data_IF_490910738251
#
_entry.id   IF_490910738251
#
_cell.length_a   1.000
_cell.length_b   1.000
_cell.length_c   1.000
_cell.angle_alpha   90.00
_cell.angle_beta   90.00
_cell.angle_gamma   90.00
#
_symmetry.space_group_name_H-M   'P 1'
#
loop_
_entity.id
_entity.type
_entity.pdbx_description
1 polymer ?
#
# COMPACT_ATOMS: atom_id res chain seq x y z
N UNK A 1 0.67 1.68 -8.70
CA UNK A 1 0.81 2.36 -7.87
C UNK A 1 -0.07 3.33 -7.16
N UNK A 2 -0.85 3.63 -6.60
CA UNK A 2 -1.02 4.85 -6.25
C UNK A 2 -0.49 5.50 -5.03
N UNK A 3 0.51 6.75 -4.78
CA UNK A 3 1.43 7.07 -3.62
C UNK A 3 0.27 8.32 -2.87
N UNK A 4 -0.43 7.67 -1.79
CA UNK A 4 -1.28 8.65 -1.51
C UNK A 4 -1.06 8.94 0.29
N UNK A 5 -0.57 9.98 0.60
CA UNK A 5 -0.55 10.44 1.94
C UNK A 5 -1.62 10.49 2.70
N UNK A 6 -3.00 10.78 1.92
CA UNK A 6 -4.36 10.42 3.15
C UNK A 6 -4.62 8.95 3.41
N UNK A 7 -3.70 7.71 3.34
CA UNK A 7 -3.85 6.86 3.42
C UNK A 7 -3.10 6.32 4.74
N UNK A 8 -3.68 5.84 5.72
CA UNK A 8 -2.52 5.42 7.03
C UNK A 8 -1.88 4.38 6.56
N UNK A 9 -2.18 3.85 5.75
CA UNK A 9 -1.36 2.13 5.24
C UNK A 9 -1.06 1.78 3.86
N UNK A 10 -0.28 1.11 3.39
CA UNK A 10 -0.28 0.42 2.10
C UNK A 10 -0.96 -0.93 1.94
N UNK A 11 -2.04 -0.54 0.72
CA UNK A 11 -3.49 -1.53 0.59
C UNK A 11 -2.85 -2.07 -0.72
N UNK A 12 -3.05 -3.54 -1.18
CA UNK A 12 -2.81 -3.80 -2.30
C UNK A 12 -3.77 -4.86 -2.73
N UNK A 13 -4.50 -5.09 -3.85
CA UNK A 13 -5.17 -6.59 -4.16
C UNK A 13 -4.99 -7.37 -3.81
N UNK A 14 -5.94 -8.22 -3.37
CA UNK A 14 -5.36 -9.84 -2.65
C UNK A 14 -4.66 -10.66 -3.85
N UNK A 15 -4.82 -10.63 -5.07
CA UNK A 15 -4.41 -10.75 -6.29
C UNK A 15 -2.60 -10.56 -5.94
N UNK A 16 -2.26 -9.77 -5.62
CA UNK A 16 -0.51 -9.16 -5.28
C UNK A 16 -0.36 -10.34 -4.52
N UNK A 17 -0.75 -10.64 -3.70
CA UNK A 17 -0.34 -11.28 -2.23
C UNK A 17 -0.77 -13.37 -2.14
N UNK A 18 -1.68 -13.53 -3.33
CA UNK A 18 -1.75 -14.94 -3.48
C UNK A 18 -1.00 -15.09 -4.47
N UNK A 19 -0.87 -14.15 -5.23
CA UNK A 19 0.79 -14.53 -6.60
C UNK A 19 2.31 -14.58 -5.88
N UNK A 20 2.11 -14.10 -4.47
CA UNK A 20 3.18 -13.94 -3.63
C UNK A 20 3.09 -15.64 -2.89
N UNK A 21 1.98 -16.32 -2.71
CA UNK A 21 1.51 -17.51 -2.19
C UNK A 21 1.11 -17.28 -0.80
N UNK A 22 0.70 -15.92 -0.51
CA UNK A 22 0.13 -15.71 0.74
C UNK A 22 -1.10 -16.47 0.82
N UNK A 23 -1.88 -16.47 2.14
CA UNK A 23 -3.75 -17.31 2.38
C UNK A 23 -4.20 -15.93 2.99
N UNK A 24 -4.59 -14.95 1.72
CA UNK A 24 -4.70 -13.78 2.80
C UNK A 24 -6.11 -13.45 3.48
N UNK A 25 -7.28 -14.31 3.81
CA UNK A 25 -7.79 -14.66 4.59
C UNK A 25 -7.17 -14.68 6.29
N UNK A 26 -6.00 -15.61 6.04
CA UNK A 26 -5.04 -16.11 6.95
C UNK A 26 -4.65 -14.43 8.45
N UNK A 27 -4.77 -13.39 7.19
CA UNK A 27 -4.37 -12.28 7.67
C UNK A 27 -5.15 -11.89 8.97
N UNK A 28 -4.65 -10.57 9.74
CA UNK A 28 -5.19 -9.62 10.95
C UNK A 28 -6.35 -9.47 9.75
N UNK A 29 -7.77 -9.03 10.05
CA UNK A 29 -8.48 -8.62 9.27
C UNK A 29 -8.91 -7.42 9.96
N UNK A 30 -8.98 -6.40 9.35
CA UNK A 30 -9.00 -4.59 9.56
C UNK A 30 -10.29 -3.87 8.35
N UNK A 31 -10.58 -3.02 9.23
CA UNK A 31 -11.78 -1.74 8.34
C UNK A 31 -10.95 -0.94 7.67
N UNK A 32 -11.19 -0.43 6.29
CA UNK A 32 -10.56 0.90 5.79
C UNK A 32 -12.04 1.79 5.34
N UNK A 33 -11.61 2.87 6.07
CA UNK A 33 -12.81 3.93 5.72
C UNK A 33 -12.26 4.94 4.36
N UNK A 34 -13.11 4.80 3.43
CA UNK A 34 -12.72 6.10 2.36
C UNK A 34 -13.75 7.39 2.57
N UNK A 35 -13.50 8.63 1.89
CA UNK A 35 -14.24 9.74 2.14
C UNK A 35 -15.64 9.66 2.25
N UNK A 36 -16.08 8.70 1.44
CA UNK A 36 -17.94 8.53 1.42
C UNK A 36 -17.86 7.79 2.29
N UNK A 37 -17.10 6.93 3.56
CA UNK A 37 -18.20 6.39 5.04
C UNK A 37 -18.20 5.21 4.68
N UNK A 38 -17.88 4.60 3.27
CA UNK A 38 -17.86 3.12 3.26
C UNK A 38 -16.92 2.64 3.79
N UNK A 39 -17.08 1.32 4.39
CA UNK A 39 -15.99 0.52 4.93
C UNK A 39 -15.62 -0.25 4.03
N UNK A 40 -14.70 -0.71 4.05
CA UNK A 40 -13.92 -2.18 3.41
C UNK A 40 -12.96 -2.92 4.05
N UNK A 41 -13.15 -4.13 3.98
CA UNK A 41 -12.31 -5.41 4.61
C UNK A 41 -11.33 -5.46 3.80
N UNK A 42 -9.94 -5.65 5.00
CA UNK A 42 -8.49 -6.21 4.37
C UNK A 42 -8.27 -6.98 5.33
N UNK A 43 -7.09 -7.88 5.17
CA UNK A 43 -6.20 -8.53 5.77
C UNK A 43 -4.93 -8.15 6.02
N UNK A 44 -4.15 -7.91 7.31
CA UNK A 44 -2.77 -7.82 6.71
C UNK A 44 -1.65 -8.43 7.12
N UNK A 45 -0.46 -8.61 6.17
CA UNK A 45 0.40 -9.90 6.13
C UNK A 45 1.87 -9.07 6.07
N UNK A 46 2.68 -9.49 6.45
CA UNK A 46 4.53 -9.30 6.49
C UNK A 46 4.12 -9.00 5.41
N UNK A 47 4.89 -8.49 4.56
CA UNK A 47 5.45 -8.63 2.99
C UNK A 47 7.21 -7.64 2.85
N UNK A 48 7.92 -8.08 1.82
CA UNK A 48 8.72 -7.18 1.63
C UNK A 48 8.32 -6.27 -0.31
N UNK A 49 8.67 -5.16 0.35
CA UNK A 49 8.49 -4.18 -0.63
C UNK A 49 10.23 -3.87 -1.53
N UNK A 50 10.44 -3.74 -2.49
CA UNK A 50 12.01 -3.04 -3.25
C UNK A 50 11.22 -2.12 -4.01
N UNK A 51 11.45 -0.68 -3.60
CA UNK A 51 11.29 0.55 -4.29
C UNK A 51 12.64 0.93 -4.54
N UNK A 52 12.84 1.43 -6.15
CA UNK A 52 13.93 2.00 -6.81
C UNK A 52 15.32 1.19 -5.96
N UNK A 53 15.59 0.05 -5.78
CA UNK A 53 16.72 -1.00 -5.49
C UNK A 53 16.89 -0.87 -3.86
N UNK A 54 15.93 -0.25 -3.03
CA UNK A 54 15.63 -0.34 -1.31
C UNK A 54 14.43 -1.37 -1.43
N UNK A 55 15.02 -2.37 -0.81
CA UNK A 55 14.10 -3.31 -0.13
C UNK A 55 13.70 -3.07 1.69
N UNK A 56 12.19 -2.94 1.76
CA UNK A 56 11.59 -2.66 3.07
C UNK A 56 10.75 -3.73 3.57
N UNK A 57 10.47 -4.93 4.56
CA UNK A 57 9.72 -5.28 5.17
C UNK A 57 9.05 -4.60 5.88
N UNK A 58 7.25 -4.51 5.25
CA UNK A 58 6.33 -3.64 5.93
C UNK A 58 5.11 -4.78 6.42
N UNK A 59 4.62 -4.04 7.24
CA UNK A 59 2.67 -4.85 7.16
C UNK A 59 1.72 -3.95 6.24
N UNK A 60 1.32 -4.76 5.42
CA UNK A 60 0.63 -4.07 4.29
C UNK A 60 -0.69 -5.02 4.32
N UNK A 61 -2.10 -4.04 4.24
CA UNK A 61 -2.91 -4.81 3.81
C UNK A 61 -3.38 -5.07 2.47
N UNK A 62 -4.27 -6.34 2.34
CA UNK A 62 -4.78 -6.99 1.13
C UNK A 62 -6.12 -7.13 0.98
N UNK A 63 -6.47 -6.51 -0.02
CA UNK A 63 -8.05 -6.30 0.10
C UNK A 63 -8.61 -7.30 -1.05
N UNK A 64 -9.46 -8.57 -0.88
CA UNK A 64 -10.13 -9.24 -1.98
C UNK A 64 -10.73 -8.26 -3.22
N UNK A 65 -11.88 -7.59 -2.62
CA UNK A 65 -12.34 -6.79 -3.43
C UNK A 65 -11.79 -4.98 -3.36
N UNK A 66 -11.67 -4.74 -4.29
CA UNK A 66 -11.17 -3.44 -4.45
C UNK A 66 -12.19 -2.71 -5.26
N UNK A 67 -12.99 -2.21 -5.28
CA UNK A 67 -14.06 -1.59 -5.64
C UNK A 67 -13.68 -1.17 -6.86
N UNK A 68 -14.28 -2.34 -7.98
CA UNK A 68 -14.38 -2.04 -9.40
C UNK A 68 -13.78 -2.21 -10.13
N UNK A 69 -12.14 -2.99 -10.47
CA UNK A 69 -11.76 -3.25 -11.28
C UNK A 69 -10.65 -1.81 -11.75
N UNK A 70 -11.05 -0.78 -10.55
CA UNK A 70 -10.39 0.61 -11.06
C UNK A 70 -9.16 0.94 -10.68
N UNK A 71 -8.84 0.38 -9.37
CA UNK A 71 -7.57 0.06 -8.60
C UNK A 71 -6.67 -1.11 -9.18
N UNK A 72 -5.73 -1.25 -10.43
CA UNK A 72 -5.26 -2.78 -10.28
C UNK A 72 -4.15 -2.89 -9.61
N UNK A 73 -3.54 -2.07 -8.81
CA UNK A 73 -2.00 -2.26 -8.31
C UNK A 73 -2.00 -1.78 -7.08
N UNK A 74 -3.13 -0.80 -6.45
CA UNK A 74 -3.12 -0.78 -5.04
C UNK A 74 -2.46 0.77 -4.68
N UNK A 75 -2.47 1.22 -3.26
CA UNK A 75 -1.95 2.23 -2.86
C UNK A 75 -0.98 2.39 -1.72
N UNK A 76 0.02 3.22 -1.41
CA UNK A 76 1.30 3.29 -0.57
C UNK A 76 0.87 3.94 -0.09
N UNK A 77 1.00 4.16 1.95
CA UNK A 77 0.62 5.31 2.53
C UNK A 77 1.63 5.30 3.61
N UNK A 78 0.72 6.12 4.56
CA UNK A 78 1.87 6.43 5.67
C UNK A 78 2.91 5.36 6.28
N UNK A 79 1.74 4.11 6.68
CA UNK A 79 2.83 3.00 7.44
C UNK A 79 3.26 2.23 6.12
N UNK A 80 4.71 1.73 6.48
CA UNK A 80 5.40 1.09 5.21
C UNK A 80 5.82 1.89 3.62
N UNK A 81 5.51 2.74 3.39
CA UNK A 81 5.92 3.70 2.35
C UNK A 81 6.31 5.19 3.16
N UNK A 82 5.36 5.91 3.28
CA UNK A 82 5.96 7.33 3.64
C UNK A 82 6.99 7.37 4.98
N UNK A 83 7.13 5.98 6.75
CA UNK A 83 7.94 6.06 7.12
C UNK A 83 9.59 5.26 7.03
N UNK A 84 9.52 4.74 5.71
CA UNK A 84 10.17 4.47 4.92
C UNK A 84 11.25 5.45 4.20
N UNK A 85 10.59 6.45 3.41
CA UNK A 85 10.69 7.29 2.53
C UNK A 85 10.31 8.84 2.64
N UNK A 86 11.35 9.54 2.66
CA UNK A 86 11.03 11.02 2.60
C UNK A 86 10.22 11.41 1.24
N UNK A 87 9.21 11.53 0.67
CA UNK A 87 8.56 11.76 -0.85
C UNK A 87 8.18 13.10 -0.57
N UNK A 88 8.78 13.48 -2.09
CA UNK A 88 8.42 15.22 -2.25
C UNK A 88 7.32 14.85 -3.80
N UNK A 89 6.47 15.21 -3.97
CA UNK A 89 5.56 15.22 -5.11
C UNK A 89 5.96 16.81 -6.01
N UNK A 90 6.42 16.63 -7.17
CA UNK A 90 6.58 18.00 -7.98
C UNK A 90 5.29 17.81 -8.92
N UNK A 91 4.18 18.24 -8.56
CA UNK A 91 3.06 18.41 -9.71
C UNK A 91 3.81 19.04 -11.19
N UNK A 92 4.26 20.19 -11.13
CA UNK A 92 4.53 20.80 -12.31
C UNK A 92 5.54 20.14 -13.11
N UNK A 93 6.52 19.17 -13.13
CA UNK A 93 7.28 18.13 -13.29
C UNK A 93 6.69 16.53 -13.74
N UNK A 94 5.62 16.54 -13.04
CA UNK A 94 4.88 14.92 -13.08
C UNK A 94 5.78 14.26 -12.52
N UNK A 95 6.80 14.66 -11.65
CA UNK A 95 7.83 13.82 -11.20
C UNK A 95 7.79 13.63 -9.26
N UNK A 96 7.92 12.50 -8.91
CA UNK A 96 8.18 12.44 -7.46
C UNK A 96 9.49 11.66 -6.93
N UNK A 97 10.36 12.61 -5.61
CA UNK A 97 11.35 11.90 -5.41
C UNK A 97 11.46 11.22 -4.37
N UNK A 98 12.52 10.19 -3.98
CA UNK A 98 11.84 9.15 -3.05
C UNK A 98 13.51 9.17 -2.29
N UNK A 99 13.57 9.63 -0.94
CA UNK A 99 14.90 9.18 -0.11
C UNK A 99 14.85 8.33 0.78
N UNK A 100 15.53 7.61 1.01
CA UNK A 100 15.18 6.60 2.33
C UNK A 100 15.32 7.61 3.47
N UNK A 101 14.37 6.89 4.71
CA UNK A 101 14.70 7.48 5.79
C UNK A 101 15.69 6.75 6.79
N UNK A 102 16.58 5.19 6.74
CA UNK A 102 17.04 4.31 6.76
C UNK A 102 17.92 3.54 5.98
N UNK A 103 18.91 4.20 5.95
CA UNK A 103 19.99 3.47 4.77
C UNK A 103 20.78 2.38 4.99
#
# INVERSE_FOLDING_TARGET
MLVDSGADICIFHSEAGEALGLDIPKGKPREVFGVGGKASLYYLHEVEIEVGGWAHKIEAGFMPDISGKRMPYGIVGQKGFFDNFVVQFNLKKEEIELKPVKA
#
